data_IF_873166384641
#
_entry.id   IF_873166384641
#
_cell.length_a   1.000
_cell.length_b   1.000
_cell.length_c   1.000
_cell.angle_alpha   90.00
_cell.angle_beta   90.00
_cell.angle_gamma   90.00
#
_symmetry.space_group_name_H-M   'P 1'
#
loop_
_entity.id
_entity.type
_entity.pdbx_description
1 polymer ?
#
# COMPACT_ATOMS: atom_id res chain seq x y z
N UNK A 1 21.19 -25.89 57.13
CA UNK A 1 20.46 -26.62 56.33
C UNK A 1 20.90 -28.06 54.91
N UNK A 2 19.79 -28.80 54.96
CA UNK A 2 20.88 -30.16 54.46
C UNK A 2 21.25 -30.02 53.50
N UNK A 3 22.69 -30.21 52.49
CA UNK A 3 22.97 -30.34 51.42
C UNK A 3 21.87 -30.72 50.36
N UNK A 4 20.86 -31.68 50.71
CA UNK A 4 19.55 -32.05 49.66
C UNK A 4 18.72 -30.91 49.37
N UNK A 5 18.29 -30.02 50.71
CA UNK A 5 17.26 -29.34 49.98
C UNK A 5 17.70 -28.11 49.51
N UNK A 6 19.38 -27.58 49.72
CA UNK A 6 19.76 -26.52 48.75
C UNK A 6 20.20 -27.35 46.99
N UNK A 7 20.29 -28.15 46.88
CA UNK A 7 20.14 -28.89 45.77
C UNK A 7 18.89 -28.85 45.20
N UNK A 8 17.92 -29.27 45.59
CA UNK A 8 16.06 -29.28 45.44
C UNK A 8 15.76 -27.67 45.04
N UNK A 9 15.99 -26.10 46.26
CA UNK A 9 16.12 -25.19 45.48
C UNK A 9 16.72 -24.73 44.31
N UNK A 10 18.01 -25.11 43.94
CA UNK A 10 18.55 -24.70 43.07
C UNK A 10 18.17 -25.84 41.93
N UNK A 11 17.61 -26.61 41.40
CA UNK A 11 16.89 -27.09 40.70
C UNK A 11 15.66 -26.80 40.11
N UNK A 12 14.70 -26.16 41.32
CA UNK A 12 13.60 -25.83 40.88
C UNK A 12 13.91 -24.19 40.44
N UNK A 13 14.73 -23.83 40.78
CA UNK A 13 15.16 -22.26 40.33
C UNK A 13 15.86 -22.69 38.97
N UNK A 14 16.65 -23.32 38.38
CA UNK A 14 16.70 -23.89 36.94
C UNK A 14 16.11 -24.24 35.95
N UNK A 15 14.99 -25.15 36.77
CA UNK A 15 13.62 -25.21 35.76
C UNK A 15 13.17 -24.29 35.72
N UNK A 16 12.59 -23.62 36.53
CA UNK A 16 11.98 -22.36 36.60
C UNK A 16 12.59 -21.19 35.78
N UNK A 17 13.68 -21.02 35.05
CA UNK A 17 14.50 -20.27 34.36
C UNK A 17 14.43 -20.37 32.98
N UNK A 18 14.06 -22.23 32.99
CA UNK A 18 14.48 -22.71 31.22
C UNK A 18 12.73 -22.65 30.86
N UNK A 19 12.10 -22.50 32.12
CA UNK A 19 10.38 -22.26 31.54
C UNK A 19 10.25 -20.66 31.42
N UNK A 20 10.71 -20.35 32.08
CA UNK A 20 10.58 -18.75 31.88
C UNK A 20 11.36 -17.85 30.81
N UNK A 21 12.65 -18.37 29.99
CA UNK A 21 13.35 -18.33 28.55
C UNK A 21 12.29 -18.56 27.73
N UNK A 22 11.43 -20.17 27.72
CA UNK A 22 11.25 -20.69 26.67
C UNK A 22 10.10 -19.97 26.71
N UNK A 23 8.99 -19.56 27.59
CA UNK A 23 8.19 -18.62 27.51
C UNK A 23 8.25 -16.81 27.57
N UNK A 24 9.36 -16.39 27.30
CA UNK A 24 10.07 -15.37 27.24
C UNK A 24 10.43 -15.30 25.77
N UNK A 25 10.68 -16.34 24.79
CA UNK A 25 10.36 -16.55 23.40
C UNK A 25 8.91 -16.94 22.97
N UNK A 26 8.04 -16.95 23.68
CA UNK A 26 6.91 -16.80 23.15
C UNK A 26 5.89 -15.27 23.28
N UNK A 27 6.56 -14.75 24.27
CA UNK A 27 6.50 -13.28 24.37
C UNK A 27 6.79 -12.48 23.74
N UNK A 28 8.02 -13.09 23.50
CA UNK A 28 8.63 -11.94 22.23
C UNK A 28 8.02 -12.44 21.17
N UNK A 29 7.66 -13.49 20.46
CA UNK A 29 6.43 -13.94 19.20
C UNK A 29 5.00 -13.03 19.14
N UNK A 30 4.39 -13.06 20.98
CA UNK A 30 3.39 -12.14 20.72
C UNK A 30 3.90 -11.26 21.20
N UNK A 31 4.26 -10.03 21.52
CA UNK A 31 4.46 -8.50 21.06
C UNK A 31 4.34 -7.86 19.46
N UNK A 32 2.84 -7.80 19.46
CA UNK A 32 3.02 -6.65 18.16
C UNK A 32 3.98 -5.36 18.50
N UNK A 33 5.16 -5.73 17.02
CA UNK A 33 5.38 -4.99 16.31
C UNK A 33 4.59 -4.76 15.11
N UNK A 34 3.45 -4.05 15.03
CA UNK A 34 3.40 -3.38 13.98
C UNK A 34 3.80 -3.19 12.74
N UNK A 35 4.11 -4.60 11.63
CA UNK A 35 4.25 -4.58 10.33
C UNK A 35 4.98 -3.42 9.86
N UNK A 36 3.98 -2.31 10.54
CA UNK A 36 3.82 -0.90 9.24
C UNK A 36 5.19 -0.32 9.13
N UNK A 37 6.19 -0.75 10.20
CA UNK A 37 7.29 0.33 10.04
C UNK A 37 8.19 -0.43 9.97
N UNK A 38 8.34 -1.20 9.51
CA UNK A 38 9.52 -2.19 8.80
C UNK A 38 10.56 -1.45 7.84
N UNK A 39 11.13 -0.55 8.15
CA UNK A 39 12.08 0.39 7.54
C UNK A 39 13.43 -1.08 6.14
N UNK A 40 12.79 -1.17 5.24
CA UNK A 40 13.57 -2.02 4.00
C UNK A 40 14.92 -1.14 4.17
N UNK A 41 15.85 -2.31 3.23
CA UNK A 41 17.03 -1.70 3.05
C UNK A 41 17.40 -0.93 2.01
N UNK A 42 16.56 -0.65 1.50
CA UNK A 42 16.59 0.28 0.22
C UNK A 42 15.99 2.12 0.96
N UNK A 43 15.73 1.82 2.11
CA UNK A 43 15.46 3.60 3.12
C UNK A 43 13.92 3.69 2.54
N UNK A 44 12.82 2.74 2.29
CA UNK A 44 11.65 3.02 2.13
C UNK A 44 11.29 2.01 3.45
N UNK A 45 9.93 2.33 3.87
CA UNK A 45 8.91 1.32 5.01
C UNK A 45 8.31 0.31 3.81
N UNK A 46 8.02 -1.09 4.49
CA UNK A 46 7.59 -1.66 3.91
C UNK A 46 5.80 -1.61 3.67
N UNK A 47 5.45 -0.66 4.72
CA UNK A 47 3.93 -0.11 4.04
C UNK A 47 3.93 0.89 3.16
N UNK A 48 4.96 1.62 2.32
CA UNK A 48 4.82 2.52 1.42
C UNK A 48 5.24 1.99 0.24
N UNK A 49 5.99 0.52 0.03
CA UNK A 49 6.19 0.13 -1.15
C UNK A 49 5.02 -0.58 -1.50
N UNK A 50 4.01 -1.42 -0.60
CA UNK A 50 3.21 -2.58 -0.24
C UNK A 50 1.61 -1.05 -0.78
N UNK A 51 2.10 -0.49 -0.55
CA UNK A 51 0.88 0.35 -0.52
C UNK A 51 0.40 0.26 -1.81
N UNK A 52 -0.85 -0.04 -2.49
CA UNK A 52 -1.33 0.45 -3.68
C UNK A 52 -2.13 2.09 -3.86
N UNK A 53 -1.67 2.39 -4.93
CA UNK A 53 -2.39 3.93 -5.36
C UNK A 53 -3.17 3.45 -6.98
N UNK A 54 -3.70 2.15 -7.10
CA UNK A 54 -4.84 2.22 -7.84
C UNK A 54 -6.25 3.02 -8.09
N UNK A 55 -6.37 3.05 -9.19
CA UNK A 55 -7.59 3.92 -9.82
C UNK A 55 -8.64 3.68 -8.33
N UNK A 56 -9.38 4.48 -7.97
CA UNK A 56 -11.35 4.25 -7.26
C UNK A 56 -11.91 3.90 -8.31
N UNK A 57 -11.77 3.70 -10.10
CA UNK A 57 -12.78 3.52 -10.67
C UNK A 57 -12.22 2.22 -11.64
N UNK A 58 -11.62 1.74 -11.67
CA UNK A 58 -10.95 0.07 -11.69
C UNK A 58 -10.68 -0.92 -10.35
N UNK A 59 -10.64 -0.17 -9.24
CA UNK A 59 -10.16 -1.05 -7.89
C UNK A 59 -11.16 -0.52 -6.75
N UNK A 60 -11.48 -1.33 -6.13
CA UNK A 60 -11.99 -1.08 -5.00
C UNK A 60 -10.95 -0.87 -3.81
N UNK A 61 -9.93 -0.31 -4.12
CA UNK A 61 -8.97 -0.21 -2.90
C UNK A 61 -8.42 1.01 -2.95
N UNK A 62 -9.28 1.88 -3.25
CA UNK A 62 -8.51 3.39 -3.44
C UNK A 62 -8.59 4.20 -1.96
N UNK A 63 -9.64 3.69 -0.83
CA UNK A 63 -9.91 3.96 0.50
C UNK A 63 -9.44 3.16 1.25
N UNK A 64 -9.08 1.73 1.21
CA UNK A 64 -8.41 0.68 1.61
C UNK A 64 -7.14 1.12 2.21
N UNK A 65 -7.06 0.91 3.41
CA UNK A 65 -5.93 1.05 4.63
C UNK A 65 -5.52 0.24 5.49
N UNK A 66 -6.32 -1.37 4.93
CA UNK A 66 -5.87 -2.52 6.28
C UNK A 66 -4.62 -3.24 5.03
N UNK A 67 -4.78 -3.10 4.06
CA UNK A 67 -3.53 -3.92 2.96
C UNK A 67 -2.36 -3.56 3.43
N UNK A 68 -2.05 -2.98 4.28
CA UNK A 68 -0.54 -2.72 4.85
C UNK A 68 -0.37 -3.68 6.07
N UNK A 69 -1.45 -4.26 6.80
CA UNK A 69 -1.35 -5.49 7.87
C UNK A 69 -1.34 -7.01 7.35
N UNK A 70 -1.29 -7.74 6.39
CA UNK A 70 -1.67 -8.80 6.43
C UNK A 70 -0.74 -9.71 5.17
N UNK A 71 -0.12 -9.07 4.15
CA UNK A 71 0.12 -9.98 2.88
C UNK A 71 1.67 -10.44 3.26
N UNK A 72 1.93 -11.83 3.61
CA UNK A 72 3.02 -12.86 3.24
C UNK A 72 3.40 -12.45 1.96
N UNK A 73 4.87 -12.04 1.57
CA UNK A 73 5.42 -12.19 0.04
C UNK A 73 5.38 -13.18 -0.70
N UNK A 74 4.65 -14.29 -0.13
CA UNK A 74 4.00 -15.39 -1.15
C UNK A 74 2.49 -15.20 -1.71
N UNK A 75 1.79 -14.41 -1.20
CA UNK A 75 0.43 -14.50 -1.32
C UNK A 75 0.20 -12.94 -2.32
N UNK A 76 1.37 -12.73 -3.25
CA UNK A 76 1.03 -11.54 -4.33
C UNK A 76 0.44 -12.34 -5.09
N UNK A 77 0.64 -13.86 -5.60
CA UNK A 77 -0.13 -13.84 -6.50
C UNK A 77 -1.65 -14.50 -6.46
N UNK A 78 -2.27 -14.26 -5.24
CA UNK A 78 -3.54 -14.97 -4.67
C UNK A 78 -4.14 -14.41 -3.64
N UNK A 79 -4.64 -13.71 -3.72
CA UNK A 79 -5.54 -12.85 -2.04
C UNK A 79 -6.80 -12.57 -2.44
N UNK A 80 -7.75 -13.10 -1.78
CA UNK A 80 -9.20 -13.55 -1.55
C UNK A 80 -9.92 -11.83 -1.64
N UNK A 81 -9.38 -11.12 -2.97
CA UNK A 81 -10.65 -9.93 -3.10
C UNK A 81 -11.83 -10.83 -3.15
N UNK A 82 -13.13 -10.15 -2.67
CA UNK A 82 -14.33 -10.88 -3.23
C UNK A 82 -14.21 -10.90 -4.66
N UNK A 83 -14.64 -12.19 -4.97
CA UNK A 83 -14.31 -12.65 -7.03
C UNK A 83 -14.97 -11.54 -7.14
N UNK A 84 -14.09 -10.49 -7.89
CA UNK A 84 -14.49 -9.02 -8.57
C UNK A 84 -15.34 -9.33 -9.53
N UNK A 85 -16.68 -9.64 -9.74
CA UNK A 85 -17.88 -9.84 -10.92
C UNK A 85 -16.96 -9.33 -12.11
N UNK A 86 -16.48 -8.42 -12.11
CA UNK A 86 -15.94 -7.85 -13.28
C UNK A 86 -14.55 -8.77 -13.77
N UNK A 87 -13.79 -9.27 -12.92
CA UNK A 87 -12.72 -10.19 -13.23
C UNK A 87 -13.20 -10.76 -14.10
N UNK A 88 -14.56 -11.75 -13.98
CA UNK A 88 -14.79 -12.92 -14.80
C UNK A 88 -15.84 -12.84 -15.82
N UNK A 89 -15.98 -11.33 -16.15
CA UNK A 89 -16.50 -10.46 -17.30
C UNK A 89 -15.57 -10.74 -19.08
N UNK A 90 -16.47 -11.12 -19.95
CA UNK A 90 -16.07 -11.19 -21.06
C UNK A 90 -15.10 -9.57 -21.25
N UNK A 91 -14.12 -9.59 -22.26
CA UNK A 91 -13.37 -8.20 -23.19
C UNK A 91 -14.66 -7.76 -23.75
N UNK A 92 -15.30 -8.44 -23.94
CA UNK A 92 -16.22 -7.59 -24.77
C UNK A 92 -17.29 -6.36 -23.50
N UNK A 93 -17.25 -7.40 -22.40
CA UNK A 93 -18.11 -6.15 -21.33
C UNK A 93 -17.07 -5.42 -20.37
N UNK A 94 -15.83 -6.20 -20.44
CA UNK A 94 -15.19 -5.20 -19.56
C UNK A 94 -14.57 -3.85 -20.99
N UNK A 95 -14.82 -4.06 -22.01
CA UNK A 95 -14.52 -2.69 -22.78
C UNK A 95 -15.69 -1.87 -23.01
N UNK A 96 -17.10 -2.47 -22.74
CA UNK A 96 -18.33 -1.69 -22.43
C UNK A 96 -18.64 -0.76 -21.15
N UNK A 97 -18.01 -1.78 -20.12
CA UNK A 97 -18.51 -1.16 -19.12
C UNK A 97 -16.82 0.16 -18.81
N UNK A 98 -15.68 0.00 -19.25
CA UNK A 98 -14.92 1.29 -19.33
C UNK A 98 -15.62 2.10 -20.62
N UNK A 99 -16.27 1.83 -21.20
CA UNK A 99 -16.38 3.25 -21.81
C UNK A 99 -17.14 3.91 -21.21
N UNK A 100 -18.34 3.22 -20.81
CA UNK A 100 -19.09 3.72 -19.55
C UNK A 100 -19.18 4.80 -18.96
N UNK A 101 -17.85 4.14 -17.94
CA UNK A 101 -17.17 4.67 -16.68
C UNK A 101 -16.58 5.99 -17.60
N UNK A 102 -15.92 6.01 -18.67
CA UNK A 102 -15.64 6.80 -19.26
C UNK A 102 -16.12 8.16 -19.31
N UNK A 103 -17.32 7.81 -19.84
CA UNK A 103 -18.54 8.77 -20.34
C UNK A 103 -18.71 9.70 -19.11
N UNK A 104 -18.64 8.58 -18.12
CA UNK A 104 -19.62 9.14 -17.29
C UNK A 104 -18.81 10.29 -15.91
N UNK A 105 -17.18 10.14 -16.44
CA UNK A 105 -16.40 10.48 -15.16
C UNK A 105 -15.68 11.54 -16.29
N UNK A 106 -15.84 11.54 -17.77
CA UNK A 106 -15.60 12.93 -18.09
C UNK A 106 -15.46 14.25 -18.15
N UNK A 107 -16.36 14.44 -17.29
CA UNK A 107 -16.61 16.08 -16.52
C UNK A 107 -15.42 16.12 -15.18
N UNK A 108 -14.96 15.00 -14.64
CA UNK A 108 -14.44 14.96 -13.44
C UNK A 108 -12.44 14.74 -14.29
N UNK A 109 -12.36 13.93 -15.41
CA UNK A 109 -11.15 14.12 -16.41
C UNK A 109 -11.04 15.29 -17.53
N UNK A 110 -11.63 16.08 -17.59
CA UNK A 110 -11.62 17.48 -18.26
C UNK A 110 -11.45 18.77 -16.87
N UNK A 111 -11.32 18.42 -15.51
CA UNK A 111 -11.15 18.87 -14.64
C UNK A 111 -9.78 18.90 -13.97
N UNK A 112 -9.29 17.33 -14.40
CA UNK A 112 -7.82 16.83 -13.85
C UNK A 112 -7.53 16.63 -14.87
N UNK A 113 -6.81 16.85 -15.99
CA UNK A 113 -6.11 16.42 -17.26
C UNK A 113 -5.10 15.66 -17.04
N UNK A 114 -4.44 16.34 -15.81
CA UNK A 114 -3.25 15.49 -15.86
C UNK A 114 -3.32 14.29 -14.55
N UNK A 115 -4.25 14.10 -14.28
CA UNK A 115 -4.45 12.86 -13.14
C UNK A 115 -4.60 11.85 -13.34
N UNK A 116 -3.97 10.79 -13.77
CA UNK A 116 -3.82 9.83 -14.42
C UNK A 116 -4.70 8.51 -13.52
N UNK A 117 -5.09 8.97 -12.37
CA UNK A 117 -5.96 7.64 -11.77
C UNK A 117 -7.41 7.97 -12.64
N UNK A 118 -7.98 8.80 -13.26
CA UNK A 118 -9.16 8.87 -13.82
C UNK A 118 -9.23 8.51 -15.40
N UNK A 119 -9.86 7.35 -15.45
CA UNK A 119 -10.02 7.08 -16.79
C UNK A 119 -10.42 7.80 -17.43
N UNK A 120 -10.13 7.45 -19.08
CA UNK A 120 -10.32 8.48 -20.05
C UNK A 120 -9.69 7.96 -21.37
N UNK A 121 -9.99 8.11 -22.86
CA UNK A 121 -9.81 7.47 -23.80
C UNK A 121 -8.25 7.45 -24.06
N UNK A 122 -7.79 6.28 -24.05
CA UNK A 122 -6.20 6.38 -24.69
C UNK A 122 -5.94 5.47 -26.34
N UNK A 123 -5.05 5.99 -26.70
CA UNK A 123 -4.54 5.37 -28.03
C UNK A 123 -3.87 3.96 -27.65
N UNK A 124 -3.96 3.24 -28.59
CA UNK A 124 -3.22 1.81 -28.34
C UNK A 124 -2.03 1.79 -27.47
N UNK A 125 -1.33 2.71 -28.63
CA UNK A 125 0.00 3.43 -28.00
C UNK A 125 0.10 3.69 -26.89
N UNK A 126 -0.89 4.33 -26.02
CA UNK A 126 -0.55 5.11 -24.80
C UNK A 126 -1.00 3.76 -23.59
N UNK A 127 -2.14 2.95 -23.84
CA UNK A 127 -2.66 1.95 -23.29
C UNK A 127 -1.33 0.61 -23.55
N UNK A 128 -0.61 0.15 -24.32
CA UNK A 128 0.24 -0.59 -24.67
C UNK A 128 1.79 -0.16 -23.63
N UNK A 129 2.14 1.33 -23.81
CA UNK A 129 2.85 2.12 -22.57
C UNK A 129 2.53 2.13 -21.02
N UNK A 130 1.09 2.50 -20.98
CA UNK A 130 0.79 2.08 -19.59
C UNK A 130 1.00 0.73 -18.71
N UNK A 131 0.54 -0.24 -19.83
CA UNK A 131 0.53 -1.73 -19.27
C UNK A 131 2.33 -2.49 -19.13
N UNK A 132 2.73 -1.69 -19.64
CA UNK A 132 4.64 -2.00 -19.32
C UNK A 132 5.09 -1.00 -18.26
N UNK A 133 4.55 0.01 -17.81
CA UNK A 133 4.68 0.76 -16.35
C UNK A 133 3.94 0.37 -15.86
N UNK A 134 3.30 -0.49 -15.59
CA UNK A 134 2.54 -1.06 -14.77
C UNK A 134 3.41 -2.41 -14.32
N UNK A 135 4.03 -3.26 -15.36
CA UNK A 135 4.68 -4.73 -15.12
C UNK A 135 6.32 -3.70 -14.28
N UNK A 136 6.63 -2.76 -15.22
CA UNK A 136 7.84 -2.69 -14.67
C UNK A 136 7.94 -2.00 -13.25
N UNK A 137 6.72 -1.26 -12.63
CA UNK A 137 6.69 -0.57 -11.82
C UNK A 137 6.25 -2.25 -10.47
N UNK A 138 5.67 -3.23 -11.02
CA UNK A 138 5.06 -4.50 -10.05
C UNK A 138 6.62 -4.88 -10.14
N UNK A 139 7.57 -5.49 -10.88
CA UNK A 139 9.12 -5.25 -10.86
C UNK A 139 9.96 -5.43 -9.99
N UNK A 140 9.76 -4.22 -9.71
CA UNK A 140 10.81 -3.11 -9.11
C UNK A 140 10.36 -3.46 -7.19
N UNK A 141 8.85 -3.45 -7.63
CA UNK A 141 7.95 -3.28 -6.00
C UNK A 141 8.61 -5.10 -5.45
N UNK A 142 8.51 -6.12 -6.67
CA UNK A 142 8.33 -7.11 -5.99
C UNK A 142 9.90 -7.49 -5.14
N UNK A 143 11.03 -6.89 -6.34
CA UNK A 143 12.30 -6.55 -6.05
C UNK A 143 12.43 -6.17 -4.47
N UNK A 144 12.38 -5.04 -4.62
CA UNK A 144 12.41 -4.17 -3.34
C UNK A 144 11.87 -4.97 -1.51
N UNK A 145 10.71 -5.72 -2.13
CA UNK A 145 10.05 -6.67 -0.88
C UNK A 145 10.68 -7.88 -0.50
N UNK A 146 11.57 -8.14 -1.69
CA UNK A 146 12.84 -9.51 -1.65
C UNK A 146 13.49 -9.10 -0.67
N UNK A 147 14.13 -7.53 -0.33
CA UNK A 147 15.43 -7.19 -0.36
C UNK A 147 16.58 -6.86 -1.42
N UNK A 148 16.15 -7.63 -2.82
CA UNK A 148 16.94 -7.36 -4.00
C UNK A 148 17.58 -5.84 -4.35
N UNK A 149 18.52 -5.75 -4.55
CA UNK A 149 18.92 -4.52 -5.36
C UNK A 149 18.59 -4.18 -6.46
N UNK A 150 17.89 -2.98 -6.82
CA UNK A 150 17.44 -1.90 -7.64
C UNK A 150 17.98 -1.40 -8.42
N UNK A 151 18.48 -1.33 -9.19
CA UNK A 151 19.34 -0.16 -10.41
C UNK A 151 18.68 1.08 -10.60
N UNK A 152 20.01 2.04 -9.84
CA UNK A 152 19.53 3.57 -10.15
C UNK A 152 18.22 4.09 -11.12
N UNK A 153 18.37 3.51 -12.53
CA UNK A 153 17.27 4.08 -13.51
C UNK A 153 16.00 3.31 -12.99
N UNK A 154 16.00 2.16 -12.61
CA UNK A 154 14.52 1.69 -12.47
C UNK A 154 14.33 2.09 -10.97
N UNK A 155 14.79 2.53 -9.97
CA UNK A 155 14.48 2.97 -8.86
C UNK A 155 14.09 4.50 -8.98
N UNK A 156 14.66 5.33 -9.85
CA UNK A 156 14.12 6.83 -9.56
C UNK A 156 12.55 6.59 -10.97
N UNK A 157 12.64 5.69 -11.59
CA UNK A 157 11.29 5.19 -12.43
C UNK A 157 10.19 4.93 -11.39
N UNK A 158 10.72 3.93 -10.33
CA UNK A 158 9.05 3.62 -9.32
C UNK A 158 9.24 4.55 -8.48
N UNK A 159 10.09 5.26 -7.98
CA UNK A 159 9.81 6.89 -7.61
C UNK A 159 9.05 7.48 -7.73
N UNK A 160 9.26 8.05 -8.73
CA UNK A 160 8.69 9.38 -9.63
C UNK A 160 7.35 8.47 -9.88
N UNK A 161 7.03 7.43 -10.52
CA UNK A 161 5.64 6.54 -10.80
C UNK A 161 4.62 6.57 -9.61
N UNK A 162 5.29 6.20 -8.27
CA UNK A 162 5.02 6.13 -7.17
C UNK A 162 4.59 7.91 -6.50
N UNK A 163 5.40 8.96 -6.50
CA UNK A 163 4.80 9.86 -6.21
C UNK A 163 4.08 10.71 -6.89
N UNK A 164 3.65 10.22 -8.00
CA UNK A 164 2.97 10.96 -9.46
C UNK A 164 1.35 9.88 -9.00
N UNK A 165 1.73 8.96 -8.52
CA UNK A 165 -0.02 8.50 -8.67
C UNK A 165 -0.66 8.56 -6.99
N UNK A 166 0.36 9.06 -5.77
CA UNK A 166 0.13 9.34 -4.51
C UNK A 166 -0.38 11.63 -5.05
N UNK A 167 0.27 11.88 -5.89
CA UNK A 167 -0.18 13.42 -5.77
C UNK A 167 -1.66 13.48 -6.53
N UNK A 168 -1.89 12.53 -7.68
CA UNK A 168 -3.18 11.97 -8.34
C UNK A 168 -4.32 11.60 -7.20
N UNK A 169 -3.69 11.05 -6.07
CA UNK A 169 -4.68 10.16 -5.49
C UNK A 169 -5.09 11.70 -4.47
N UNK A 170 -4.55 12.28 -3.74
CA UNK A 170 -4.09 13.46 -2.94
C UNK A 170 -5.37 14.39 -3.90
N UNK A 171 -4.86 14.50 -4.50
CA UNK A 171 -6.09 15.32 -5.39
C UNK A 171 -7.53 15.36 -5.77
N UNK A 172 -7.53 13.81 -6.20
CA UNK A 172 -8.80 13.36 -6.21
C UNK A 172 -9.79 13.69 -4.59
N UNK A 173 -9.27 12.86 -3.72
CA UNK A 173 -9.33 13.43 -2.18
C UNK A 173 -9.50 14.57 -1.50
N UNK A 174 -8.79 15.61 -2.07
CA UNK A 174 -9.54 16.83 -1.47
C UNK A 174 -10.01 17.44 -2.36
N UNK A 175 -10.47 17.16 -3.59
CA UNK A 175 -11.97 17.59 -4.17
C UNK A 175 -13.35 16.89 -3.61
N UNK A 176 -13.32 15.42 -3.16
CA UNK A 176 -13.76 14.62 -2.76
C UNK A 176 -14.38 15.36 -1.33
N UNK A 177 -13.09 16.19 -0.72
CA UNK A 177 -13.47 16.25 0.66
C UNK A 177 -13.99 17.78 0.66
N UNK A 178 -14.30 18.57 -0.15
CA UNK A 178 -14.56 20.19 -0.26
C UNK A 178 -15.94 19.65 -0.50
N UNK A 179 -16.41 18.57 -1.90
CA UNK A 179 -17.54 18.26 -2.47
C UNK A 179 -18.62 17.81 -1.18
N UNK A 180 -17.98 17.16 -0.29
CA UNK A 180 -18.70 16.65 0.97
C UNK A 180 -19.12 17.92 1.80
N UNK A 181 -17.72 18.31 2.05
CA UNK A 181 -18.00 19.65 3.22
C UNK A 181 -18.68 20.97 2.22
N UNK A 182 -19.11 21.00 1.17
CA UNK A 182 -19.78 21.92 0.79
C UNK A 182 -21.46 21.46 0.88
N UNK A 183 -21.26 20.18 0.30
CA UNK A 183 -22.75 19.38 0.55
C UNK A 183 -23.94 19.20 1.88
N UNK A 184 -23.55 19.72 3.07
CA UNK A 184 -23.79 20.08 4.27
C UNK A 184 -24.95 19.28 4.69
N UNK A 185 -24.60 17.32 4.32
CA UNK A 185 -25.45 16.32 4.60
C UNK A 185 -24.45 15.89 5.71
N UNK A 186 -25.57 15.74 7.01
CA UNK A 186 -25.22 15.05 8.65
C UNK A 186 -24.63 13.72 8.69
N UNK A 187 -24.84 12.98 7.78
CA UNK A 187 -24.34 12.19 7.59
C UNK A 187 -23.31 11.11 6.97
N UNK A 188 -22.30 12.59 6.46
CA UNK A 188 -20.97 11.97 5.82
C UNK A 188 -19.95 12.14 6.95
N UNK A 189 -20.10 12.44 7.90
CA UNK A 189 -18.59 12.63 8.84
C UNK A 189 -18.37 11.21 9.11
N UNK A 190 -18.44 9.88 8.70
CA UNK A 190 -17.42 8.93 8.78
C UNK A 190 -16.43 8.84 7.62
N UNK A 191 -17.48 9.35 6.53
CA UNK A 191 -17.06 9.48 5.34
C UNK A 191 -15.37 10.66 4.99
N UNK A 192 -15.60 11.78 5.73
CA UNK A 192 -14.83 12.62 5.45
C UNK A 192 -13.56 12.56 6.58
N UNK A 193 -13.90 11.65 7.90
CA UNK A 193 -12.90 11.11 8.39
C UNK A 193 -12.11 10.10 7.55
N UNK A 194 -12.68 9.07 6.96
CA UNK A 194 -12.11 8.40 5.73
C UNK A 194 -10.82 8.81 5.12
N UNK A 195 -11.53 10.13 4.45
CA UNK A 195 -10.40 11.25 3.50
C UNK A 195 -9.82 11.38 3.93
N UNK A 196 -9.88 11.95 5.13
CA UNK A 196 -8.70 12.83 6.41
C UNK A 196 -7.87 11.49 6.23
N UNK A 197 -8.02 10.78 7.09
CA UNK A 197 -6.66 9.75 7.89
C UNK A 197 -5.88 8.80 6.20
N UNK A 198 -6.79 8.86 4.68
CA UNK A 198 -6.13 8.82 3.80
C UNK A 198 -4.95 9.70 3.18
N UNK A 199 -5.59 11.04 3.39
CA UNK A 199 -4.52 12.31 3.03
C UNK A 199 -3.60 12.33 3.80
N UNK A 200 -3.35 11.96 5.16
CA UNK A 200 -2.40 12.06 6.19
C UNK A 200 -1.56 10.92 6.03
N UNK A 201 -2.35 9.86 5.92
CA UNK A 201 -1.46 8.82 5.40
C UNK A 201 -0.28 8.79 3.94
N UNK A 202 -1.18 9.19 3.04
CA UNK A 202 -0.76 9.32 1.46
C UNK A 202 0.55 10.71 2.03
N UNK A 203 0.44 11.88 2.69
CA UNK A 203 1.27 12.86 2.71
C UNK A 203 2.75 11.89 3.41
N UNK A 204 2.57 11.07 4.50
CA UNK A 204 3.69 10.34 4.99
C UNK A 204 3.91 9.37 4.09
N UNK A 205 3.51 8.76 3.28
CA UNK A 205 4.52 7.75 2.44
C UNK A 205 4.79 8.95 1.28
N UNK A 206 4.72 10.01 0.76
CA UNK A 206 4.93 10.86 -0.31
C UNK A 206 6.20 11.54 0.20
N UNK A 207 6.07 12.14 1.80
CA UNK A 207 7.47 12.12 1.95
C UNK A 207 8.55 11.53 2.26
N UNK A 208 8.21 10.38 2.44
CA UNK A 208 9.32 9.08 2.25
C UNK A 208 9.83 9.05 1.03
N UNK A 209 9.07 8.75 0.12
CA UNK A 209 9.54 8.69 -1.00
C UNK A 209 10.37 9.58 -1.64
N UNK A 210 9.80 10.94 -1.55
CA UNK A 210 11.08 11.96 -1.97
C UNK A 210 11.81 12.17 -1.15
N UNK A 211 12.10 11.65 0.09
CA UNK A 211 13.31 11.43 0.83
C UNK A 211 14.58 10.80 0.20
N UNK A 212 13.51 9.43 -0.49
CA UNK A 212 14.37 8.14 -0.61
C UNK A 212 15.52 8.65 -2.21
N UNK A 213 13.85 9.54 -3.15
CA UNK A 213 14.23 10.17 -4.25
C UNK A 213 16.03 11.18 -3.77
N UNK A 214 15.97 11.75 -2.98
CA UNK A 214 16.71 12.59 -2.76
C UNK A 214 18.19 11.98 -2.72
N UNK A 215 17.86 10.50 -2.01
CA UNK A 215 19.16 10.15 -1.30
C UNK A 215 19.95 9.25 -2.67
N UNK A 216 18.87 8.83 -3.92
CA UNK A 216 19.57 8.39 -4.94
C UNK A 216 20.13 9.59 -5.56
N UNK A 217 20.39 10.75 -5.70
CA UNK A 217 20.86 11.51 -6.32
C UNK A 217 22.15 11.92 -6.14
N UNK A 218 22.32 11.41 -3.93
CA UNK A 218 24.17 11.27 -3.67
C UNK A 218 24.71 10.64 -4.62
N UNK A 219 25.82 10.76 -4.53
CA UNK A 219 26.92 9.53 -5.41
C UNK A 219 27.54 8.97 -4.38
#
# INVERSE_FOLDING_TARGET
MSKKILYSILLIFLCSSVVFMFFLEEEKILKNDSSENVSLSNGLSRSTVIRREDSLFESGNFLNFTESEDLPVTNISSTNTPKNEYSTLSSEEKDRIRREVIQRVKSLADRFPDNSLIPRELTKTQEDKRRKDEERISEVRIALLEGREVIKPEMEFYLDSKIKKTKDMVEILEYSMKFFQDSRKNDQDSSLKLIEERLVSLQKSREELVLAKKKLDIP
#
